data_IF_726822436550
#
_entry.id   IF_726822436550
#
_cell.length_a   1.000
_cell.length_b   1.000
_cell.length_c   1.000
_cell.angle_alpha   90.00
_cell.angle_beta   90.00
_cell.angle_gamma   90.00
#
_symmetry.space_group_name_H-M   'P 1'
#
loop_
_entity.id
_entity.type
_entity.pdbx_description
1 polymer ?
#
# COMPACT_ATOMS: atom_id res chain seq x y z
N UNK A 1 21.30 10.59 -0.01
CA UNK A 1 20.99 10.20 -1.86
C UNK A 1 19.38 9.96 -1.62
N UNK A 2 19.44 8.31 -0.52
CA UNK A 2 17.94 7.95 -0.61
C UNK A 2 16.68 8.40 -0.45
N UNK A 3 17.11 9.46 0.46
CA UNK A 3 16.11 10.75 1.06
C UNK A 3 15.35 11.74 0.31
N UNK A 4 16.59 12.48 -0.40
CA UNK A 4 15.89 13.42 -1.72
C UNK A 4 15.83 12.51 -2.86
N UNK A 5 16.15 11.48 -3.35
CA UNK A 5 15.09 10.56 -4.16
C UNK A 5 13.74 9.84 -3.74
N UNK A 6 13.26 9.81 -2.69
CA UNK A 6 11.84 9.76 -2.18
C UNK A 6 11.56 11.03 -1.92
N UNK A 7 12.21 12.03 -1.54
CA UNK A 7 11.04 12.81 -1.63
C UNK A 7 10.54 13.77 -3.09
N UNK A 8 11.95 13.09 -4.07
CA UNK A 8 11.55 13.40 -5.46
C UNK A 8 10.07 12.67 -5.93
N UNK A 9 10.31 11.08 -5.76
CA UNK A 9 9.41 9.73 -6.02
C UNK A 9 7.94 10.39 -5.21
N UNK A 10 7.66 11.38 -4.34
CA UNK A 10 6.69 11.65 -3.54
C UNK A 10 5.99 12.47 -4.18
N UNK A 11 7.38 13.21 -4.59
CA UNK A 11 6.93 14.84 -5.60
C UNK A 11 5.83 14.48 -6.69
N UNK A 12 6.21 13.56 -7.40
CA UNK A 12 6.06 13.08 -9.02
C UNK A 12 4.59 12.27 -8.42
N UNK A 13 4.45 11.87 -7.38
CA UNK A 13 3.46 10.72 -7.32
C UNK A 13 2.16 12.06 -6.78
N UNK A 14 2.58 12.43 -5.92
CA UNK A 14 1.29 13.59 -5.57
C UNK A 14 0.90 14.85 -6.82
N UNK A 15 2.10 15.12 -8.02
CA UNK A 15 1.68 15.92 -8.75
C UNK A 15 0.91 14.98 -10.11
N UNK A 16 1.14 13.79 -9.71
CA UNK A 16 0.02 12.59 -11.22
C UNK A 16 -1.39 12.35 -10.37
N UNK A 17 -1.32 11.80 -9.04
CA UNK A 17 -2.51 11.65 -8.44
C UNK A 17 -3.24 13.41 -8.14
N UNK A 18 -2.66 14.24 -8.34
CA UNK A 18 -3.71 15.68 -8.49
C UNK A 18 -4.75 15.74 -10.34
N UNK A 19 -3.17 15.70 -10.93
CA UNK A 19 -4.17 15.31 -12.25
C UNK A 19 -4.98 14.24 -12.47
N UNK A 20 -4.84 12.77 -11.80
CA UNK A 20 -5.70 12.29 -12.23
C UNK A 20 -7.05 12.87 -10.90
N UNK A 21 -7.45 13.40 -10.28
CA UNK A 21 -8.17 13.48 -9.63
C UNK A 21 -9.13 14.85 -9.95
N UNK A 22 -8.20 15.67 -10.89
CA UNK A 22 -8.76 16.89 -11.75
C UNK A 22 -9.59 16.45 -12.67
N UNK A 23 -9.46 15.26 -13.57
CA UNK A 23 -9.33 14.59 -14.66
C UNK A 23 -11.24 13.80 -14.09
N UNK A 24 -11.11 13.24 -12.97
CA UNK A 24 -12.17 12.62 -12.37
C UNK A 24 -13.28 13.35 -12.00
N UNK A 25 -12.94 14.61 -11.67
CA UNK A 25 -13.73 15.64 -11.37
C UNK A 25 -14.27 15.94 -12.62
N UNK A 26 -13.49 16.52 -13.19
CA UNK A 26 -14.33 16.64 -15.17
C UNK A 26 -15.35 15.73 -15.28
N UNK A 27 -14.92 14.21 -15.13
CA UNK A 27 -16.02 13.54 -15.34
C UNK A 27 -17.38 13.59 -15.07
N UNK A 28 -17.57 14.25 -13.85
CA UNK A 28 -18.88 14.59 -13.34
C UNK A 28 -19.79 15.97 -14.16
N UNK A 29 -18.77 16.61 -14.97
CA UNK A 29 -19.40 17.52 -15.27
C UNK A 29 -19.72 17.80 -17.39
N UNK A 30 -18.55 16.87 -17.62
CA UNK A 30 -18.73 16.73 -19.25
C UNK A 30 -19.05 16.43 -19.91
N UNK A 31 -19.20 16.69 -21.27
CA UNK A 31 -20.44 16.01 -22.24
C UNK A 31 -19.70 14.51 -22.58
N UNK A 32 -21.00 13.98 -22.50
CA UNK A 32 -20.72 12.53 -22.79
C UNK A 32 -19.94 12.08 -23.75
N UNK A 33 -20.16 12.96 -24.95
CA UNK A 33 -19.11 12.59 -25.54
C UNK A 33 -17.07 12.33 -25.92
N UNK A 34 -17.27 13.64 -24.94
CA UNK A 34 -15.79 13.64 -24.68
C UNK A 34 -15.71 12.65 -23.11
N UNK A 35 -16.25 12.33 -22.90
CA UNK A 35 -16.11 11.22 -21.22
C UNK A 35 -14.92 9.77 -21.80
N UNK A 36 -14.49 9.14 -23.14
CA UNK A 36 -14.03 8.57 -23.39
C UNK A 36 -12.49 9.06 -23.54
N UNK A 37 -12.45 10.48 -23.78
CA UNK A 37 -11.40 10.65 -23.97
C UNK A 37 -10.69 10.82 -22.79
N UNK A 38 -11.82 11.95 -22.17
CA UNK A 38 -11.11 11.87 -20.36
C UNK A 38 -10.53 10.67 -19.91
N UNK A 39 -11.41 9.42 -20.14
CA UNK A 39 -11.04 8.32 -19.66
C UNK A 39 -9.69 7.51 -19.90
N UNK A 40 -9.39 7.82 -20.87
CA UNK A 40 -8.41 7.35 -21.36
C UNK A 40 -7.13 8.19 -20.97
N UNK A 41 -7.00 9.35 -20.67
CA UNK A 41 -6.12 9.99 -19.96
C UNK A 41 -5.81 9.82 -18.23
N UNK A 42 -6.90 9.55 -18.02
CA UNK A 42 -6.62 8.92 -16.45
C UNK A 42 -6.00 7.74 -16.58
N UNK A 43 -6.13 7.10 -17.29
CA UNK A 43 -5.73 5.39 -17.48
C UNK A 43 -4.14 5.69 -17.74
N UNK A 44 -4.15 6.62 -18.88
CA UNK A 44 -2.71 7.11 -18.98
C UNK A 44 -1.75 7.31 -17.94
N UNK A 45 -2.31 8.39 -17.63
CA UNK A 45 -1.46 8.67 -15.93
C UNK A 45 -1.39 8.39 -15.03
N UNK A 46 -2.39 7.12 -14.88
CA UNK A 46 -2.10 5.80 -13.73
C UNK A 46 -1.21 4.62 -14.08
N UNK A 47 -1.12 4.16 -15.52
CA UNK A 47 0.46 4.08 -16.13
C UNK A 47 1.75 4.57 -15.82
N UNK A 48 1.65 5.86 -15.74
CA UNK A 48 2.89 6.49 -15.70
C UNK A 48 3.05 6.66 -14.69
N UNK A 49 2.31 6.84 -13.25
CA UNK A 49 2.47 6.53 -11.89
C UNK A 49 2.98 5.22 -11.48
N UNK A 50 2.78 4.49 -12.16
CA UNK A 50 3.19 3.13 -11.89
C UNK A 50 4.77 2.81 -11.47
N UNK A 51 5.53 3.11 -12.30
CA UNK A 51 7.19 3.13 -12.00
C UNK A 51 7.74 3.81 -11.05
N UNK A 52 7.09 4.88 -10.68
CA UNK A 52 7.30 5.68 -9.36
C UNK A 52 6.28 5.30 -7.98
N UNK A 53 5.77 4.11 -7.96
CA UNK A 53 5.19 3.68 -6.90
C UNK A 53 5.84 2.52 -6.73
N UNK A 54 6.57 2.07 -7.74
CA UNK A 54 7.38 0.51 -7.22
C UNK A 54 8.48 1.26 -7.08
N UNK A 55 9.19 2.16 -7.31
CA UNK A 55 9.93 2.99 -7.06
C UNK A 55 9.97 3.76 -5.70
N UNK A 56 8.80 4.14 -5.14
CA UNK A 56 9.01 4.15 -4.12
C UNK A 56 8.53 3.44 -2.50
N UNK A 57 7.96 2.26 -3.21
CA UNK A 57 8.49 1.15 -1.87
C UNK A 57 9.90 0.62 -2.14
N UNK A 58 10.59 0.39 -3.14
CA UNK A 58 11.85 -0.11 -3.29
C UNK A 58 12.92 0.65 -2.15
N UNK A 59 12.27 1.76 -2.41
CA UNK A 59 12.94 2.79 -1.39
C UNK A 59 12.94 2.78 0.37
N UNK A 60 11.11 2.43 0.42
CA UNK A 60 11.03 2.52 1.61
C UNK A 60 11.47 1.06 1.97
N UNK A 61 11.29 -0.46 1.37
CA UNK A 61 12.35 -1.37 1.69
C UNK A 61 13.19 -1.22 2.00
N UNK A 62 14.42 -0.99 1.26
CA UNK A 62 15.83 -0.42 1.59
C UNK A 62 15.94 0.25 3.00
N UNK A 63 15.09 1.45 2.81
CA UNK A 63 15.12 2.24 4.36
C UNK A 63 14.68 1.45 5.68
N UNK A 64 13.65 0.70 4.93
CA UNK A 64 13.24 0.04 6.36
C UNK A 64 14.08 -1.26 7.30
N UNK A 65 15.12 -1.74 6.46
CA UNK A 65 16.14 -2.12 6.76
C UNK A 65 17.38 -1.48 7.75
N UNK A 66 16.80 -0.17 7.46
CA UNK A 66 18.11 1.03 8.00
C UNK A 66 17.36 1.59 9.48
N UNK A 67 15.88 1.52 9.57
CA UNK A 67 15.42 2.24 10.35
C UNK A 67 15.12 1.02 11.19
N UNK A 68 16.19 1.58 12.82
CA UNK A 68 15.51 1.24 13.83
C UNK A 68 14.11 1.17 14.38
N UNK A 69 13.58 0.23 14.97
CA UNK A 69 12.20 0.28 14.97
C UNK A 69 12.30 -0.03 17.03
N UNK A 70 12.38 0.75 17.64
CA UNK A 70 12.29 0.94 19.09
C UNK A 70 10.68 0.41 19.95
N UNK A 71 10.50 -0.66 19.75
CA UNK A 71 9.65 -1.51 20.66
C UNK A 71 9.28 -0.45 21.87
N UNK A 72 7.94 -0.62 21.91
CA UNK A 72 6.89 -1.80 22.04
C UNK A 72 5.63 -1.52 20.97
N UNK A 73 6.04 -0.30 19.98
CA UNK A 73 4.35 -0.30 19.18
C UNK A 73 4.67 -1.67 17.96
N UNK A 74 5.96 -2.51 17.59
CA UNK A 74 5.66 -3.33 16.94
C UNK A 74 4.81 -4.80 17.18
N UNK A 75 5.12 -5.13 18.40
CA UNK A 75 4.52 -5.77 19.08
C UNK A 75 2.90 -6.17 19.21
N UNK A 76 2.34 -4.77 19.10
CA UNK A 76 0.82 -4.52 19.24
C UNK A 76 0.39 -4.74 17.83
N UNK A 77 1.16 -4.45 16.80
CA UNK A 77 0.76 -4.26 15.04
C UNK A 77 1.20 -6.27 15.09
N UNK A 78 1.81 -6.22 15.14
CA UNK A 78 2.00 -7.71 15.13
C UNK A 78 0.70 -8.81 15.76
N UNK A 79 0.60 -8.40 16.43
CA UNK A 79 -0.61 -8.88 17.41
C UNK A 79 -1.72 -9.11 16.63
N UNK A 80 -2.41 -7.76 16.23
CA UNK A 80 -3.45 -7.63 15.44
C UNK A 80 -3.79 -8.20 14.15
N UNK A 81 -2.03 -8.20 13.52
CA UNK A 81 -2.13 -9.07 11.97
C UNK A 81 -2.22 -10.78 12.15
N UNK A 82 -1.40 -10.76 13.39
CA UNK A 82 -1.98 -12.62 13.85
C UNK A 82 -3.14 -13.13 14.10
N UNK A 83 -3.86 -12.35 15.32
CA UNK A 83 -5.53 -12.21 15.00
C UNK A 83 -6.63 -11.73 13.90
N UNK A 84 -6.16 -10.83 13.30
CA UNK A 84 -7.46 -10.56 11.86
C UNK A 84 -6.91 -11.60 10.88
N UNK A 85 -5.45 -11.77 10.52
CA UNK A 85 -4.82 -12.61 9.36
C UNK A 85 -5.36 -14.36 9.76
N UNK A 86 -5.38 -14.43 10.72
CA UNK A 86 -6.21 -15.73 11.66
C UNK A 86 -7.45 -16.33 11.51
N UNK A 87 -8.47 -14.92 12.06
CA UNK A 87 -9.99 -14.75 11.65
C UNK A 87 -10.58 -14.56 10.46
N UNK A 88 -9.48 -13.91 9.33
CA UNK A 88 -10.16 -13.63 8.41
C UNK A 88 -9.97 -14.87 7.17
N UNK A 89 -8.80 -15.54 7.14
CA UNK A 89 -8.26 -16.85 6.85
C UNK A 89 -9.66 -18.17 6.98
N UNK A 90 -10.02 -18.07 7.65
CA UNK A 90 -12.08 -18.55 8.01
C UNK A 90 -12.81 -18.05 7.69
N UNK A 91 -13.01 -16.81 7.30
CA UNK A 91 -14.27 -16.03 6.52
C UNK A 91 -13.86 -16.38 4.61
N UNK A 92 -15.25 -16.49 4.49
CA UNK A 92 -15.85 -16.74 3.02
C UNK A 92 -16.15 -15.27 2.25
N UNK A 93 -15.46 -14.46 2.69
CA UNK A 93 -15.26 -12.64 2.49
C UNK A 93 -14.24 -12.37 1.72
N UNK A 94 -13.56 -12.89 2.01
CA UNK A 94 -12.01 -12.92 0.99
C UNK A 94 -11.72 -13.16 -0.51
N UNK A 95 -11.94 -12.35 -1.53
CA UNK A 95 -11.14 -12.86 -2.60
C UNK A 95 -10.04 -14.29 -2.36
N UNK A 96 -9.57 -14.85 -3.31
CA UNK A 96 -9.10 -16.21 -3.14
C UNK A 96 -7.51 -15.44 -3.20
N UNK A 97 -7.12 -13.95 -4.11
CA UNK A 97 -5.79 -13.18 -4.02
C UNK A 97 -5.51 -12.84 -2.39
N UNK A 98 -6.70 -12.09 -2.23
CA UNK A 98 -6.63 -11.77 -0.69
C UNK A 98 -6.23 -12.74 -0.21
N UNK A 99 -6.88 -13.79 0.33
CA UNK A 99 -6.44 -14.95 1.16
C UNK A 99 -5.18 -15.47 1.04
N UNK A 100 -4.58 -15.70 -0.21
CA UNK A 100 -3.13 -15.84 -0.34
C UNK A 100 -2.48 -14.97 0.35
N UNK A 101 -2.66 -13.69 -0.12
CA UNK A 101 -1.80 -12.94 0.64
C UNK A 101 -1.76 -12.63 1.73
N UNK A 102 -3.09 -12.85 2.80
CA UNK A 102 -3.23 -12.96 4.34
C UNK A 102 -2.82 -14.18 4.59
N UNK A 103 -2.54 -15.41 4.17
CA UNK A 103 -1.98 -16.35 4.32
C UNK A 103 -0.45 -16.13 4.42
N UNK A 104 0.04 -15.51 3.68
CA UNK A 104 1.69 -14.95 3.51
C UNK A 104 2.23 -14.23 4.34
N UNK A 105 0.95 -13.04 4.63
CA UNK A 105 1.26 -12.38 6.00
C UNK A 105 1.63 -12.65 6.94
N UNK A 106 0.52 -13.82 7.37
CA UNK A 106 0.10 -14.86 8.69
C UNK A 106 1.36 -16.05 8.72
N UNK A 107 1.80 -15.96 7.84
CA UNK A 107 2.78 -17.23 7.90
C UNK A 107 4.48 -16.42 8.13
N UNK A 108 4.83 -14.77 7.95
CA UNK A 108 5.92 -14.26 8.26
C UNK A 108 5.73 -13.50 9.29
N UNK A 109 4.22 -12.98 9.80
CA UNK A 109 4.38 -12.65 11.56
C UNK A 109 4.37 -14.20 12.76
N UNK A 110 4.20 -15.13 12.55
CA UNK A 110 3.92 -16.08 12.83
C UNK A 110 5.51 -16.74 13.12
N UNK A 111 6.16 -16.55 12.48
CA UNK A 111 7.47 -17.41 12.64
C UNK A 111 8.04 -17.28 14.07
N UNK A 112 8.84 -17.84 15.01
CA UNK A 112 8.86 -17.59 16.05
C UNK A 112 10.80 -17.24 16.67
N UNK A 113 10.93 -17.39 15.60
CA UNK A 113 12.77 -16.44 16.11
C UNK A 113 13.01 -15.16 15.48
N UNK A 114 11.75 -14.20 14.65
CA UNK A 114 11.83 -12.94 14.45
C UNK A 114 11.56 -12.04 15.33
N UNK A 115 12.16 -11.30 15.77
CA UNK A 115 11.83 -10.01 16.32
C UNK A 115 10.66 -9.22 15.20
N UNK A 116 9.62 -8.43 16.18
CA UNK A 116 8.49 -7.81 15.96
C UNK A 116 8.54 -7.23 14.58
N UNK A 117 9.82 -6.02 14.84
CA UNK A 117 10.24 -5.20 13.97
C UNK A 117 10.73 -6.14 12.86
N UNK A 118 11.51 -7.22 12.62
CA UNK A 118 11.76 -8.23 11.65
C UNK A 118 10.44 -8.29 11.10
N UNK A 119 9.44 -9.00 11.41
CA UNK A 119 8.29 -9.71 11.34
C UNK A 119 7.54 -8.33 10.40
N UNK A 120 7.42 -7.29 10.62
CA UNK A 120 7.24 -6.28 9.96
C UNK A 120 7.52 -5.33 8.87
N UNK A 121 9.07 -5.65 8.64
CA UNK A 121 10.12 -5.18 7.77
C UNK A 121 9.42 -6.34 6.51
N UNK A 122 9.07 -8.22 6.91
CA UNK A 122 8.70 -8.87 5.92
C UNK A 122 7.70 -8.55 5.20
N UNK A 123 6.56 -8.44 6.38
CA UNK A 123 5.29 -8.28 6.16
C UNK A 123 5.48 -6.58 5.09
N UNK A 124 6.18 -6.14 5.23
CA UNK A 124 6.10 -4.75 4.22
C UNK A 124 6.61 -5.02 3.01
N UNK A 125 7.33 -6.22 2.67
CA UNK A 125 8.02 -6.65 1.49
C UNK A 125 7.18 -7.26 0.62
N UNK A 126 6.32 -8.30 1.60
CA UNK A 126 5.03 -8.86 0.89
C UNK A 126 3.93 -7.86 0.23
N UNK A 127 3.84 -6.20 0.60
CA UNK A 127 2.91 -5.59 -0.22
C UNK A 127 3.15 -5.27 -1.46
N UNK A 128 1.95 -5.45 -2.17
CA UNK A 128 2.49 -5.05 -3.47
C UNK A 128 2.52 -3.41 -3.75
N UNK A 129 3.35 -3.40 -4.66
CA UNK A 129 4.32 -1.69 -4.35
C UNK A 129 3.13 -1.21 -5.02
N UNK A 130 1.47 -1.18 -5.14
CA UNK A 130 0.20 -0.32 -5.03
C UNK A 130 -0.06 -0.05 -4.21
N UNK A 131 0.05 -0.39 -2.97
CA UNK A 131 -1.15 -0.11 -1.86
C UNK A 131 -0.50 1.27 -1.47
N UNK A 132 -0.47 2.04 -2.23
CA UNK A 132 -0.65 3.50 -1.94
C UNK A 132 -1.42 3.73 -2.64
N UNK A 133 -2.80 3.99 -2.50
CA UNK A 133 -3.87 4.83 -2.47
C UNK A 133 -4.71 5.60 -3.66
N UNK A 134 -4.02 4.92 -5.49
CA UNK A 134 -4.12 5.58 -6.43
C UNK A 134 -4.24 4.19 -7.44
N UNK A 135 -3.67 3.44 -7.37
CA UNK A 135 -4.36 2.15 -8.73
C UNK A 135 -5.68 1.39 -9.02
N UNK A 136 -5.72 1.68 -10.21
CA UNK A 136 -7.08 1.21 -10.60
C UNK A 136 -7.25 -0.44 -11.03
N UNK A 137 -6.28 -1.10 -10.57
CA UNK A 137 -6.70 -2.17 -10.92
C UNK A 137 -7.48 -2.92 -9.97
N UNK A 138 -8.65 -3.19 -10.21
CA UNK A 138 -9.69 -3.60 -9.52
C UNK A 138 -9.90 -4.64 -8.07
N UNK A 139 -8.46 -5.38 -8.55
CA UNK A 139 -7.96 -6.59 -7.79
C UNK A 139 -7.32 -5.46 -6.49
N UNK A 140 -6.30 -4.13 -6.95
CA UNK A 140 -5.45 -3.51 -5.97
C UNK A 140 -6.27 -2.42 -5.06
N UNK A 141 -7.41 -2.23 -5.49
CA UNK A 141 -8.24 -1.32 -4.81
C UNK A 141 -8.66 -2.12 -3.75
N UNK A 142 -9.48 -3.56 -3.72
CA UNK A 142 -10.14 -4.56 -2.85
C UNK A 142 -8.83 -5.03 -1.71
N UNK A 143 -7.60 -4.95 -2.25
CA UNK A 143 -6.77 -5.28 -1.24
C UNK A 143 -6.28 -4.42 -0.37
N UNK A 144 -6.63 -2.70 -1.09
CA UNK A 144 -5.71 -2.14 -0.10
C UNK A 144 -7.37 -1.31 1.00
N UNK A 145 -8.36 -1.52 0.10
CA UNK A 145 -9.42 -1.24 1.06
C UNK A 145 -9.79 -2.51 2.26
N UNK A 146 -9.54 -3.76 2.20
CA UNK A 146 -9.54 -4.35 2.83
C UNK A 146 -8.32 -4.20 4.12
N UNK A 147 -7.14 -3.65 3.16
CA UNK A 147 -6.42 -3.88 4.72
C UNK A 147 -6.86 -2.38 5.47
N UNK A 148 -6.94 -1.43 5.26
CA UNK A 148 -7.59 -0.02 5.87
C UNK A 148 -8.43 -0.15 6.55
N UNK A 149 -9.88 -1.37 6.03
CA UNK A 149 -10.76 -1.91 7.39
C UNK A 149 -10.42 -2.72 8.03
N UNK A 150 -9.56 -3.75 7.91
CA UNK A 150 -9.26 -4.77 8.60
C UNK A 150 -7.99 -4.64 9.53
N UNK A 151 -7.18 -4.27 9.05
CA UNK A 151 -5.58 -3.84 9.95
C UNK A 151 -5.62 -1.93 9.80
N UNK A 152 -6.06 -1.49 10.51
CA UNK A 152 -6.30 -0.09 10.77
C UNK A 152 -4.99 0.33 11.44
N UNK A 153 -4.17 -0.23 12.25
CA UNK A 153 -3.36 -0.02 13.48
C UNK A 153 -2.17 -0.23 11.87
N UNK A 154 -1.82 -1.60 11.59
CA UNK A 154 -0.76 -1.72 10.80
C UNK A 154 -0.29 -0.59 8.95
N UNK A 155 -1.76 0.22 8.65
CA UNK A 155 -2.08 0.98 8.07
C UNK A 155 -1.02 2.43 8.52
N UNK A 156 -1.95 2.57 9.80
CA UNK A 156 -1.39 3.78 10.55
C UNK A 156 0.27 4.01 10.12
N UNK A 157 0.65 2.50 11.13
CA UNK A 157 2.18 1.94 10.84
C UNK A 157 2.61 2.79 9.85
N UNK A 158 2.49 1.98 8.57
CA UNK A 158 2.92 2.12 7.48
C UNK A 158 3.18 3.43 6.93
N UNK A 159 1.99 4.29 7.34
CA UNK A 159 2.01 5.95 7.41
C UNK A 159 3.01 6.65 8.04
N UNK A 160 2.76 6.28 9.46
CA UNK A 160 3.99 7.09 10.15
C UNK A 160 5.57 6.72 10.36
N UNK A 161 5.84 5.36 9.41
CA UNK A 161 6.94 4.98 8.50
C UNK A 161 7.24 5.86 7.53
N UNK A 162 6.59 6.06 6.78
CA UNK A 162 6.52 7.08 5.58
C UNK A 162 6.77 8.52 5.83
N UNK A 163 6.16 9.26 7.05
CA UNK A 163 6.43 10.14 7.53
C UNK A 163 8.05 10.18 8.05
N UNK A 164 8.54 9.81 8.58
CA UNK A 164 9.83 9.70 9.21
C UNK A 164 10.96 9.52 8.28
N UNK A 165 10.49 8.86 7.24
CA UNK A 165 11.41 8.68 5.63
C UNK A 165 11.74 10.09 4.68
#
# INVERSE_FOLDING_TARGET
>A
MSSDRLRQVKRNLERLRQQVAGKEDTLTTIAPEERVRIKIQIADLKAEMQPFEEEYWQILAEQSETVDISEPAPEVVVAEIVEKTGQLQTSQQCSDEVLELLKKIHAEVSQPEKTAAAKLKAVLSLMPPFVNLSCEMERDIEIERFLRTHLPTFTKWVEILVKKS
#
